data_IF_177138582758
#
_entry.id   IF_177138582758
#
_cell.length_a   1.000
_cell.length_b   1.000
_cell.length_c   1.000
_cell.angle_alpha   90.00
_cell.angle_beta   90.00
_cell.angle_gamma   90.00
#
_symmetry.space_group_name_H-M   'P 1'
#
loop_
_entity.id
_entity.type
_entity.pdbx_description
1 polymer ?
#
# COMPACT_ATOMS: atom_id res chain seq x y z
N UNK A 1 9.80 -32.47 -8.67
CA UNK A 1 9.85 -32.56 -7.46
C UNK A 1 9.39 -30.85 -6.46
N UNK A 2 8.58 -31.03 -5.68
CA UNK A 2 8.20 -29.47 -5.35
C UNK A 2 8.94 -28.58 -4.54
N UNK A 3 9.08 -27.51 -4.81
CA UNK A 3 10.03 -26.77 -4.19
C UNK A 3 9.02 -25.77 -3.21
N UNK A 4 9.76 -26.38 -2.03
CA UNK A 4 8.42 -25.87 -0.20
C UNK A 4 9.09 -24.00 -0.63
N UNK A 5 8.22 -23.72 -0.49
CA UNK A 5 8.45 -21.95 -0.54
C UNK A 5 8.45 -21.85 0.77
N UNK A 6 9.59 -21.64 1.13
CA UNK A 6 9.97 -21.20 2.52
C UNK A 6 9.91 -19.60 2.58
N UNK A 7 9.45 -19.20 3.35
CA UNK A 7 9.84 -17.78 4.01
C UNK A 7 10.79 -16.95 3.96
N UNK A 8 11.23 -15.85 4.19
CA UNK A 8 11.98 -15.22 4.96
C UNK A 8 13.25 -15.80 5.81
N UNK A 9 14.48 -15.98 5.42
CA UNK A 9 15.48 -16.63 6.44
C UNK A 9 15.31 -15.39 7.74
N UNK A 10 15.42 -16.51 8.99
CA UNK A 10 15.60 -15.79 10.16
C UNK A 10 17.12 -15.30 10.12
N UNK A 11 17.55 -14.15 10.62
CA UNK A 11 18.88 -13.43 10.96
C UNK A 11 19.26 -14.57 11.66
N UNK A 12 20.99 -14.61 11.47
CA UNK A 12 21.66 -15.53 12.72
C UNK A 12 21.65 -14.90 14.26
N UNK A 13 21.39 -15.83 15.23
CA UNK A 13 21.26 -14.90 16.91
C UNK A 13 20.00 -14.85 17.20
N UNK A 14 19.25 -15.05 16.56
CA UNK A 14 17.46 -14.95 17.13
C UNK A 14 16.97 -16.08 17.16
N UNK A 15 17.41 -17.12 17.24
CA UNK A 15 17.11 -19.07 16.94
C UNK A 15 17.14 -19.22 18.61
N UNK A 16 17.01 -18.26 19.38
CA UNK A 16 16.30 -18.58 20.86
C UNK A 16 15.71 -17.78 21.93
N UNK A 17 15.25 -16.69 20.60
CA UNK A 17 14.27 -15.32 21.58
C UNK A 17 12.63 -16.34 21.56
N UNK A 18 12.31 -16.10 22.37
CA UNK A 18 10.77 -16.83 22.59
C UNK A 18 10.16 -16.02 21.68
N UNK A 19 9.81 -16.80 21.04
CA UNK A 19 8.47 -16.13 20.01
C UNK A 19 7.25 -15.87 21.11
N UNK A 20 7.08 -14.00 20.85
CA UNK A 20 6.18 -13.58 21.55
C UNK A 20 4.95 -14.33 20.79
N UNK A 21 4.01 -14.91 21.82
CA UNK A 21 3.16 -15.54 20.85
C UNK A 21 1.93 -14.63 20.88
N UNK A 22 2.03 -14.31 19.51
CA UNK A 22 0.97 -13.09 19.25
C UNK A 22 -0.56 -13.78 19.88
N UNK A 23 -1.11 -13.08 20.43
CA UNK A 23 -2.34 -13.34 21.29
C UNK A 23 -3.30 -13.19 20.11
N UNK A 24 -3.83 -14.37 19.15
CA UNK A 24 -4.67 -14.48 17.83
C UNK A 24 -5.89 -13.56 18.02
N UNK A 25 -6.10 -13.56 18.87
CA UNK A 25 -7.54 -12.76 19.19
C UNK A 25 -7.95 -11.49 18.37
N UNK A 26 -7.30 -10.75 19.23
CA UNK A 26 -6.84 -9.27 18.82
C UNK A 26 -6.75 -9.06 17.45
N UNK A 27 -8.36 -9.35 17.11
CA UNK A 27 -8.59 -8.25 15.70
C UNK A 27 -8.16 -7.05 15.46
N UNK A 28 -7.17 -6.16 14.94
CA UNK A 28 -6.44 -5.06 14.79
C UNK A 28 -7.43 -4.29 14.03
N UNK A 29 -8.16 -3.73 14.52
CA UNK A 29 -9.30 -2.27 13.74
C UNK A 29 -8.53 -1.56 13.21
N UNK A 30 -8.17 -1.74 11.87
CA UNK A 30 -7.23 -0.33 11.12
C UNK A 30 -8.85 0.88 11.31
N UNK A 31 -8.65 1.62 11.63
CA UNK A 31 -9.32 2.88 11.51
C UNK A 31 -9.18 3.43 9.91
N UNK A 32 -10.58 3.77 8.79
CA UNK A 32 -10.76 4.78 7.78
C UNK A 32 -9.96 6.16 8.25
N UNK A 33 -9.94 7.19 7.23
CA UNK A 33 -9.18 8.38 7.65
C UNK A 33 -10.33 9.24 8.17
N UNK A 34 -11.52 9.09 7.28
CA UNK A 34 -12.91 9.68 8.24
C UNK A 34 -13.05 9.48 10.08
N UNK A 35 -12.73 8.00 10.30
CA UNK A 35 -13.09 7.68 11.79
C UNK A 35 -11.55 8.21 12.45
N UNK A 36 -10.35 7.90 12.08
CA UNK A 36 -9.36 8.84 12.27
C UNK A 36 -9.46 10.35 12.56
N UNK A 37 -10.08 11.10 11.91
CA UNK A 37 -10.19 12.20 11.71
C UNK A 37 -11.01 12.88 13.06
N UNK A 38 -12.56 12.10 12.97
CA UNK A 38 -13.29 11.88 14.21
C UNK A 38 -12.91 11.89 16.07
N UNK A 39 -11.64 10.96 15.57
CA UNK A 39 -10.64 10.74 16.88
C UNK A 39 -10.28 11.68 17.00
N UNK A 40 -8.89 12.66 15.88
CA UNK A 40 -8.22 13.72 16.47
C UNK A 40 -9.19 14.72 16.83
N UNK A 41 -10.74 14.79 16.57
CA UNK A 41 -11.13 16.01 16.90
C UNK A 41 -11.70 15.68 18.39
N UNK A 42 -12.18 14.66 18.33
CA UNK A 42 -12.35 14.45 20.18
C UNK A 42 -11.25 14.92 20.97
N UNK A 43 -9.87 14.40 20.24
CA UNK A 43 -8.80 14.81 21.36
C UNK A 43 -8.16 16.07 21.60
N UNK A 44 -8.69 16.95 20.12
CA UNK A 44 -8.63 18.12 20.70
C UNK A 44 -9.24 19.09 21.34
N UNK A 45 -10.85 18.82 21.55
CA UNK A 45 -11.64 18.76 22.22
C UNK A 45 -11.53 18.99 23.44
N UNK A 46 -11.47 17.51 23.97
CA UNK A 46 -11.82 16.76 25.07
C UNK A 46 -10.44 16.31 25.61
N UNK A 47 -9.51 16.03 25.02
CA UNK A 47 -8.27 15.48 26.06
C UNK A 47 -7.86 13.97 25.75
N UNK A 48 -6.89 13.86 26.00
CA UNK A 48 -6.60 12.27 25.88
C UNK A 48 -7.27 11.14 26.17
N UNK A 49 -7.88 11.22 27.52
CA UNK A 49 -8.52 10.27 29.18
C UNK A 49 -10.03 10.25 28.40
N UNK A 50 -10.36 11.50 27.78
CA UNK A 50 -11.95 10.96 27.27
C UNK A 50 -12.37 10.62 26.06
N UNK A 51 -11.44 11.20 25.17
CA UNK A 51 -11.20 10.14 23.66
C UNK A 51 -11.04 8.78 23.67
N UNK A 52 -9.64 8.55 24.55
CA UNK A 52 -9.57 6.95 24.68
C UNK A 52 -10.76 6.12 24.86
N UNK A 53 -11.69 6.68 26.68
CA UNK A 53 -12.69 6.13 27.03
C UNK A 53 -13.92 6.27 26.21
N UNK A 54 -14.06 7.22 25.01
CA UNK A 54 -14.87 7.54 24.15
C UNK A 54 -14.97 6.32 22.90
N UNK A 55 -13.90 6.38 22.12
CA UNK A 55 -13.56 5.37 21.31
C UNK A 55 -12.75 4.22 21.59
N UNK A 56 -12.21 3.54 22.65
CA UNK A 56 -12.12 2.72 22.78
C UNK A 56 -12.29 2.07 24.66
N UNK A 57 -13.98 2.25 24.50
CA UNK A 57 -14.43 1.75 25.60
C UNK A 57 -13.79 -0.05 25.87
N UNK A 58 -13.73 -0.14 26.87
CA UNK A 58 -13.02 -1.86 27.21
C UNK A 58 -11.57 -2.57 26.79
N UNK A 59 -10.78 -1.06 26.24
CA UNK A 59 -9.45 -1.80 25.92
C UNK A 59 -8.70 -1.22 27.20
N UNK A 60 -8.02 -2.21 27.93
CA UNK A 60 -6.95 -2.02 28.70
C UNK A 60 -5.44 -2.09 28.53
N UNK A 61 -4.37 -2.27 29.93
CA UNK A 61 -2.99 -2.37 29.41
C UNK A 61 -2.11 -1.97 28.06
N UNK A 62 -1.78 -2.70 27.45
CA UNK A 62 -0.56 -2.46 26.24
C UNK A 62 -1.99 -1.96 24.97
N UNK A 63 -2.82 -2.47 24.61
CA UNK A 63 -4.05 -2.19 23.78
C UNK A 63 -3.98 -0.62 23.88
N UNK A 64 -4.76 -0.12 24.94
CA UNK A 64 -4.70 1.58 25.54
C UNK A 64 -3.40 2.62 24.98
N UNK A 65 -2.73 1.97 25.62
CA UNK A 65 -1.07 2.68 24.94
C UNK A 65 -0.98 2.65 23.47
N UNK A 66 -1.26 1.44 23.01
CA UNK A 66 -1.08 1.33 21.67
C UNK A 66 -1.95 2.31 20.61
N UNK A 67 -2.70 2.17 21.34
CA UNK A 67 -4.33 3.63 20.92
C UNK A 67 -3.72 4.88 21.00
N UNK A 68 -3.07 4.87 22.72
CA UNK A 68 -2.69 6.23 22.67
C UNK A 68 -1.64 7.33 21.68
N UNK A 69 -0.58 6.24 21.56
CA UNK A 69 0.69 6.27 20.69
C UNK A 69 0.04 6.69 18.90
N UNK A 70 -0.87 5.74 18.47
CA UNK A 70 -1.90 6.05 17.08
C UNK A 70 -2.73 7.68 17.36
N UNK A 71 -3.22 7.80 18.58
CA UNK A 71 -3.99 9.11 18.13
C UNK A 71 -2.85 9.95 17.90
N UNK A 72 -1.54 10.21 19.19
CA UNK A 72 -0.71 11.00 18.60
C UNK A 72 0.21 11.05 17.45
N UNK A 73 0.51 9.98 17.25
CA UNK A 73 0.75 9.56 16.05
C UNK A 73 -0.22 10.53 14.75
N UNK A 74 -1.62 10.19 14.90
CA UNK A 74 -2.31 11.04 13.83
C UNK A 74 -2.50 12.25 14.23
N UNK A 75 -2.75 12.96 15.07
CA UNK A 75 -2.39 14.44 15.47
C UNK A 75 -1.15 14.95 14.68
N UNK A 76 -0.07 14.28 14.83
CA UNK A 76 0.32 15.25 14.40
C UNK A 76 0.88 14.82 13.07
N UNK A 77 0.15 14.00 12.41
CA UNK A 77 -0.24 13.95 10.86
C UNK A 77 -1.43 14.40 10.13
N UNK A 78 -2.15 15.44 11.32
CA UNK A 78 -3.41 15.68 11.56
C UNK A 78 -3.97 16.66 9.72
N UNK A 79 -2.65 16.99 9.27
CA UNK A 79 -3.04 17.86 7.78
C UNK A 79 -3.40 16.95 6.42
N UNK A 80 -2.65 15.43 6.85
CA UNK A 80 -2.64 15.23 5.73
C UNK A 80 -4.07 13.86 6.32
N UNK A 81 -4.34 13.32 7.53
CA UNK A 81 -5.46 13.03 7.12
C UNK A 81 -7.12 13.38 7.03
N UNK A 82 -7.07 14.75 7.60
CA UNK A 82 -7.95 15.72 6.86
C UNK A 82 -8.04 16.35 5.81
N UNK A 83 -7.46 15.94 4.74
CA UNK A 83 -6.85 15.96 3.25
C UNK A 83 -7.83 14.90 3.02
N UNK A 84 -6.96 13.60 2.84
CA UNK A 84 -7.72 12.54 2.78
C UNK A 84 -9.24 12.06 3.04
N UNK A 85 -9.73 12.38 4.59
CA UNK A 85 -11.40 12.69 5.12
C UNK A 85 -12.02 13.25 4.33
N UNK A 86 -11.60 14.26 3.32
CA UNK A 86 -12.20 15.26 3.29
C UNK A 86 -12.77 14.66 1.60
N UNK A 87 -11.82 14.08 0.75
CA UNK A 87 -11.81 13.08 -0.55
C UNK A 87 -13.14 11.61 -0.47
N UNK A 88 -14.34 11.91 -0.61
CA UNK A 88 -15.48 11.31 -0.73
C UNK A 88 -14.57 9.64 -0.93
N UNK A 89 -14.24 9.74 -2.56
CA UNK A 89 -13.47 7.92 -2.15
C UNK A 89 -12.48 7.33 -1.50
N UNK A 90 -11.51 8.69 -0.86
CA UNK A 90 -10.51 8.26 -0.17
C UNK A 90 -10.73 7.89 1.35
N UNK A 91 -11.74 8.53 2.00
CA UNK A 91 -12.11 8.61 3.13
C UNK A 91 -12.60 7.57 3.91
N UNK A 92 -12.80 6.32 3.15
CA UNK A 92 -13.33 4.88 3.44
C UNK A 92 -12.09 4.02 3.53
N UNK A 93 -10.79 4.53 3.41
CA UNK A 93 -9.45 4.13 2.59
C UNK A 93 -8.72 4.31 4.14
N UNK A 94 -8.75 2.91 4.80
CA UNK A 94 -7.63 2.64 6.03
C UNK A 94 -6.21 2.93 5.72
N UNK A 95 -5.53 3.45 4.42
CA UNK A 95 -4.09 3.41 4.27
C UNK A 95 -3.99 3.59 2.81
N UNK A 96 -3.12 5.12 2.88
CA UNK A 96 -2.99 5.23 1.30
C UNK A 96 -1.11 4.80 1.03
N UNK A 97 -0.95 4.22 -0.41
CA UNK A 97 0.15 3.61 -0.78
C UNK A 97 0.28 4.84 -1.61
N UNK A 98 1.68 5.06 -1.96
CA UNK A 98 2.54 6.06 -3.13
C UNK A 98 1.79 5.42 -4.32
N UNK A 99 1.34 6.00 -5.80
CA UNK A 99 1.60 5.68 -6.55
C UNK A 99 3.13 4.73 -7.40
N UNK A 100 2.52 3.61 -7.79
CA UNK A 100 4.12 2.89 -8.08
C UNK A 100 4.76 1.49 -6.63
N UNK A 101 4.20 1.84 -5.95
CA UNK A 101 4.55 0.82 -4.69
C UNK A 101 4.18 -0.21 -4.84
N UNK A 102 3.53 -0.67 -5.52
CA UNK A 102 2.90 -2.14 -5.87
C UNK A 102 3.19 -2.43 -7.31
N UNK A 103 3.77 -1.78 -8.02
CA UNK A 103 3.97 -2.04 -9.15
C UNK A 103 5.45 -3.12 -9.10
N UNK A 104 5.53 -4.11 -10.17
CA UNK A 104 6.45 -5.01 -10.36
C UNK A 104 7.77 -4.50 -10.85
N UNK A 105 7.38 -3.41 -11.90
CA UNK A 105 8.49 -2.81 -12.82
C UNK A 105 8.64 -1.50 -12.02
N UNK A 106 9.59 -0.53 -11.94
CA UNK A 106 9.98 0.34 -11.66
C UNK A 106 9.37 1.70 -12.19
N UNK A 107 9.06 2.94 -11.49
CA UNK A 107 8.59 3.51 -12.60
C UNK A 107 9.38 4.41 -13.55
N UNK A 108 10.43 4.17 -13.45
CA UNK A 108 11.36 4.92 -14.59
C UNK A 108 11.07 3.63 -15.54
N UNK A 109 11.23 2.46 -15.46
CA UNK A 109 10.92 1.53 -16.51
C UNK A 109 9.16 1.68 -16.90
N UNK A 110 8.49 1.74 -16.37
CA UNK A 110 7.06 2.16 -16.88
C UNK A 110 6.86 3.41 -17.78
N UNK A 111 7.49 4.54 -17.26
CA UNK A 111 8.04 5.61 -18.03
C UNK A 111 8.30 5.47 -19.74
N UNK A 112 9.92 4.75 -19.74
CA UNK A 112 10.11 4.30 -20.71
C UNK A 112 9.39 3.71 -21.81
N UNK A 113 8.38 2.57 -21.27
CA UNK A 113 7.01 2.39 -21.66
C UNK A 113 6.27 2.77 -22.44
N UNK A 114 5.82 4.19 -21.93
CA UNK A 114 4.69 5.06 -21.88
C UNK A 114 5.56 5.91 -23.19
N UNK A 115 6.82 6.99 -23.15
CA UNK A 115 7.54 7.23 -24.10
C UNK A 115 7.52 6.20 -25.01
N UNK A 116 7.71 5.01 -25.42
CA UNK A 116 7.86 4.47 -26.56
C UNK A 116 6.24 4.23 -27.27
N UNK A 117 4.89 3.29 -26.39
CA UNK A 117 3.89 3.71 -26.80
C UNK A 117 3.86 5.21 -27.65
N UNK A 118 4.05 6.41 -27.07
CA UNK A 118 3.74 7.68 -27.21
C UNK A 118 4.05 7.75 -28.67
N UNK A 119 5.59 7.78 -28.73
CA UNK A 119 5.94 7.51 -29.91
C UNK A 119 5.68 6.66 -31.09
N UNK A 120 5.21 5.71 -30.85
CA UNK A 120 4.55 4.87 -31.80
C UNK A 120 3.32 5.16 -32.46
N UNK A 121 2.23 6.06 -31.05
CA UNK A 121 1.20 6.25 -31.64
C UNK A 121 1.01 7.71 -32.61
N UNK A 122 2.57 8.67 -32.27
CA UNK A 122 2.44 9.59 -32.80
C UNK A 122 3.27 9.37 -34.42
N UNK A 123 3.48 8.03 -34.36
CA UNK A 123 3.74 7.71 -35.91
C UNK A 123 2.39 6.46 -36.50
N UNK A 124 1.61 6.92 -36.48
CA UNK A 124 0.42 6.57 -36.84
C UNK A 124 0.29 5.03 -36.53
N UNK A 125 1.31 4.38 -35.68
CA UNK A 125 0.77 2.48 -35.31
C UNK A 125 0.20 2.39 -33.97
N UNK A 126 -0.61 1.69 -34.19
CA UNK A 126 -2.00 1.43 -32.57
C UNK A 126 -0.29 0.17 -32.08
N UNK A 127 -0.49 0.40 -30.83
CA UNK A 127 -0.63 -0.22 -30.10
C UNK A 127 -1.07 -1.50 -29.53
N UNK A 128 -1.06 -2.73 -30.01
CA UNK A 128 -2.13 -4.05 -29.37
C UNK A 128 -1.29 -3.92 -28.00
N UNK A 129 -2.33 -5.05 -27.55
CA UNK A 129 -2.19 -5.83 -26.18
C UNK A 129 -1.23 -6.64 -26.07
N UNK A 130 -0.69 -6.93 -26.98
CA UNK A 130 0.25 -7.81 -27.22
C UNK A 130 1.90 -7.25 -27.51
N UNK A 131 1.61 -6.22 -28.04
CA UNK A 131 3.18 -5.93 -28.22
C UNK A 131 3.61 -5.24 -26.81
N UNK A 132 2.48 -4.51 -26.53
CA UNK A 132 2.49 -3.95 -24.75
C UNK A 132 3.14 -5.36 -24.13
N UNK A 133 3.05 -6.00 -24.10
CA UNK A 133 3.07 -7.66 -23.08
C UNK A 133 4.58 -7.68 -23.57
N UNK A 134 4.88 -8.02 -24.77
CA UNK A 134 6.04 -8.40 -25.31
C UNK A 134 7.35 -7.42 -25.06
N UNK A 135 7.07 -6.00 -25.02
CA UNK A 135 8.12 -4.96 -24.86
C UNK A 135 8.17 -4.94 -22.90
N UNK A 136 7.34 -4.71 -22.32
CA UNK A 136 6.80 -4.59 -21.00
C UNK A 136 7.68 -6.45 -20.64
N UNK A 137 7.70 -7.64 -21.00
CA UNK A 137 8.38 -8.58 -20.84
C UNK A 137 10.43 -8.37 -20.68
N UNK A 138 10.68 -7.59 -21.96
CA UNK A 138 11.94 -7.45 -22.14
C UNK A 138 12.41 -6.43 -21.55
N UNK A 139 11.19 -5.12 -21.12
CA UNK A 139 12.10 -4.55 -19.96
C UNK A 139 12.04 -4.93 -18.98
N UNK A 140 11.23 -5.70 -18.23
CA UNK A 140 11.31 -6.71 -17.24
C UNK A 140 12.99 -7.15 -17.24
N UNK A 141 13.16 -8.06 -18.29
CA UNK A 141 14.52 -8.85 -18.64
C UNK A 141 15.65 -7.73 -18.31
N UNK A 142 15.42 -6.59 -18.68
CA UNK A 142 16.64 -5.93 -18.48
C UNK A 142 16.69 -5.08 -17.42
N UNK A 143 15.56 -4.76 -16.45
CA UNK A 143 15.82 -4.65 -14.89
C UNK A 143 16.37 -6.45 -14.16
N UNK A 144 16.63 -7.47 -14.67
CA UNK A 144 16.99 -7.93 -14.02
C UNK A 144 15.40 -9.23 -13.42
N UNK A 145 14.69 -8.92 -13.67
CA UNK A 145 12.99 -9.77 -13.73
C UNK A 145 13.23 -10.65 -13.99
N UNK A 146 12.58 -11.97 -13.58
CA UNK A 146 12.52 -13.24 -14.08
C UNK A 146 10.94 -12.97 -14.36
N UNK A 147 10.58 -14.38 -15.19
CA UNK A 147 9.10 -14.23 -15.69
C UNK A 147 8.41 -15.03 -15.24
N UNK A 148 8.77 -15.55 -14.29
CA UNK A 148 8.46 -16.07 -12.78
C UNK A 148 7.77 -14.79 -11.44
N UNK A 149 8.11 -13.83 -12.06
CA UNK A 149 8.12 -12.59 -11.27
C UNK A 149 6.95 -11.50 -11.44
N UNK A 150 7.55 -11.50 -13.18
CA UNK A 150 6.86 -10.50 -13.94
C UNK A 150 6.39 -11.12 -15.05
N UNK A 151 4.65 -10.92 -15.23
CA UNK A 151 4.47 -12.42 -16.68
C UNK A 151 3.49 -10.82 -18.02
N UNK A 152 4.05 -9.74 -17.46
CA UNK A 152 2.77 -9.16 -18.13
C UNK A 152 1.54 -9.36 -18.13
N UNK A 153 0.86 -9.92 -17.27
CA UNK A 153 -0.37 -10.11 -17.12
C UNK A 153 -1.73 -9.15 -17.76
N UNK A 154 -2.94 -10.05 -18.22
CA UNK A 154 -3.68 -8.65 -18.64
C UNK A 154 -4.31 -7.88 -17.35
N UNK A 155 -4.24 -8.38 -16.39
CA UNK A 155 -4.70 -7.17 -14.79
C UNK A 155 -2.88 -5.90 -14.79
N UNK A 156 -2.33 -6.62 -15.04
CA UNK A 156 -0.92 -5.69 -15.10
C UNK A 156 -1.42 -4.57 -16.02
N UNK A 157 -1.16 -5.17 -17.59
CA UNK A 157 -1.79 -4.02 -19.10
C UNK A 157 -2.84 -3.54 -18.16
N UNK A 158 -4.37 -3.62 -18.32
CA UNK A 158 -5.31 -3.14 -17.86
C UNK A 158 -4.83 -2.14 -16.49
N UNK A 159 -3.95 -2.38 -15.79
CA UNK A 159 -3.57 -1.44 -14.50
C UNK A 159 -2.70 -0.43 -15.06
N UNK A 160 -1.49 -0.92 -15.69
CA UNK A 160 -0.58 0.10 -16.50
C UNK A 160 -1.31 1.28 -17.34
N UNK A 161 -2.51 1.00 -18.05
CA UNK A 161 -2.82 1.64 -18.98
C UNK A 161 -3.96 2.75 -17.91
N UNK A 162 -4.98 2.54 -17.37
CA UNK A 162 -5.35 3.10 -16.47
C UNK A 162 -4.35 3.84 -15.17
N UNK A 163 -3.23 3.47 -14.94
CA UNK A 163 -2.39 4.41 -14.60
C UNK A 163 -1.77 5.39 -15.36
N UNK A 164 -1.78 5.39 -16.58
CA UNK A 164 -0.86 6.46 -17.66
C UNK A 164 -1.98 6.76 -18.02
N UNK A 165 -3.73 6.72 -18.24
CA UNK A 165 -4.26 7.22 -19.33
C UNK A 165 -4.46 6.97 -21.07
N UNK A 166 -4.32 5.47 -20.88
CA UNK A 166 -4.21 5.13 -22.37
C UNK A 166 -5.30 3.99 -22.56
N UNK A 167 -6.02 4.66 -23.20
CA UNK A 167 -7.00 4.04 -23.28
C UNK A 167 -6.84 3.54 -24.96
#
# INVERSE_FOLDING_TARGET
>A
MAQVRGGRPTLPGNENRPSKQRSTNLKRKRLTYEEKLRVIKSYEQFGMPTTLDRFYPNVSGSVRESARKNIHLWASNKAFIEERANDPVRASHRSTRGPGVSTTLSPEVEDKLVRWICDLRTNGVPVTHIMLREKALEAAKEEGLDHSVFRASEAWINGFKRRHAMD
#
